data_IF_622891432757
#
_entry.id   IF_622891432757
#
_cell.length_a   1.000
_cell.length_b   1.000
_cell.length_c   1.000
_cell.angle_alpha   90.00
_cell.angle_beta   90.00
_cell.angle_gamma   90.00
#
_symmetry.space_group_name_H-M   'P 1'
#
loop_
_entity.id
_entity.type
_entity.pdbx_description
1 polymer ?
#
# COMPACT_ATOMS: atom_id res chain seq x y z
N UNK A 1 -17.28 5.27 22.59
CA UNK A 1 -18.10 5.62 21.84
C UNK A 1 -17.92 7.25 22.09
N UNK A 2 -17.42 8.00 21.21
CA UNK A 2 -17.29 9.62 21.25
C UNK A 2 -18.52 10.28 21.14
N UNK A 3 -18.57 10.79 22.39
CA UNK A 3 -19.87 11.60 22.09
C UNK A 3 -20.37 12.51 21.35
N UNK A 4 -19.96 13.02 20.59
CA UNK A 4 -20.17 14.25 19.59
C UNK A 4 -20.22 13.30 18.28
N UNK A 5 -21.24 13.43 17.37
CA UNK A 5 -21.59 13.31 15.98
C UNK A 5 -19.86 13.98 15.40
N UNK A 6 -19.37 13.50 14.29
CA UNK A 6 -18.47 14.22 13.61
C UNK A 6 -18.23 15.02 12.57
N UNK A 7 -17.67 16.02 12.78
CA UNK A 7 -17.85 17.13 12.00
C UNK A 7 -18.06 17.17 10.47
N UNK A 8 -19.17 17.55 9.97
CA UNK A 8 -19.14 17.21 8.61
C UNK A 8 -17.53 17.97 8.03
N UNK A 9 -17.43 17.25 6.73
CA UNK A 9 -15.82 17.89 6.35
C UNK A 9 -15.91 19.60 5.68
N UNK A 10 -17.39 19.70 5.29
CA UNK A 10 -17.57 20.92 4.57
C UNK A 10 -17.63 22.01 6.07
N UNK A 11 -17.90 21.81 7.15
CA UNK A 11 -17.96 22.33 8.57
C UNK A 11 -16.19 22.54 9.00
N UNK A 12 -15.54 21.53 8.60
CA UNK A 12 -14.22 21.27 9.09
C UNK A 12 -13.37 22.40 8.31
N UNK A 13 -13.38 22.16 6.81
CA UNK A 13 -13.23 23.17 6.12
C UNK A 13 -13.75 25.06 5.93
N UNK A 14 -14.56 25.11 6.31
CA UNK A 14 -15.28 26.28 6.82
C UNK A 14 -14.64 26.91 7.98
N UNK A 15 -14.37 26.22 9.14
CA UNK A 15 -14.03 26.62 10.30
C UNK A 15 -12.23 26.61 10.23
N UNK A 16 -11.51 26.08 9.68
CA UNK A 16 -10.47 25.71 9.20
C UNK A 16 -9.70 26.83 8.78
N UNK A 17 -10.61 27.75 7.49
CA UNK A 17 -10.07 28.31 6.39
C UNK A 17 -10.45 29.83 7.25
N UNK A 18 -12.00 30.13 8.09
CA UNK A 18 -12.21 30.90 8.99
C UNK A 18 -10.88 31.25 9.49
N UNK A 19 -10.62 30.31 10.30
CA UNK A 19 -9.08 30.75 11.49
C UNK A 19 -7.64 31.29 10.63
N UNK A 20 -7.58 30.41 9.39
CA UNK A 20 -6.38 31.13 8.53
C UNK A 20 -7.04 32.43 7.93
N UNK A 21 -7.63 32.92 7.56
CA UNK A 21 -8.58 34.24 7.69
C UNK A 21 -8.62 34.09 6.26
N UNK A 22 -8.85 32.91 5.20
CA UNK A 22 -8.69 32.99 3.79
C UNK A 22 -10.25 32.31 3.49
N UNK A 23 -10.42 32.36 2.06
CA UNK A 23 -11.47 31.83 1.55
C UNK A 23 -11.29 29.72 1.81
N UNK A 24 -12.86 29.57 1.57
CA UNK A 24 -12.38 27.96 1.35
C UNK A 24 -11.63 27.25 0.28
N UNK A 25 -11.94 27.87 -0.97
CA UNK A 25 -11.39 27.46 -2.04
C UNK A 25 -9.83 28.29 -2.09
N UNK A 26 -9.18 28.93 -1.58
CA UNK A 26 -7.84 29.52 -1.46
C UNK A 26 -6.90 28.54 -1.33
N UNK A 27 -5.82 28.49 -2.26
CA UNK A 27 -4.75 27.59 -2.02
C UNK A 27 -4.22 27.14 -0.07
N UNK A 28 -4.32 28.35 0.02
CA UNK A 28 -3.70 28.39 1.58
C UNK A 28 -4.01 27.11 2.14
N UNK A 29 -5.58 26.98 2.40
CA UNK A 29 -6.54 26.50 3.27
C UNK A 29 -5.42 24.78 2.61
N UNK A 30 -5.52 24.52 1.43
CA UNK A 30 -5.00 23.19 1.24
C UNK A 30 -3.45 22.88 1.53
N UNK A 31 -2.66 23.68 1.62
CA UNK A 31 -1.53 23.82 2.09
C UNK A 31 -1.33 23.59 3.57
N UNK A 32 -2.31 24.07 4.55
CA UNK A 32 -2.25 24.20 5.79
C UNK A 32 -3.24 22.61 6.23
N UNK A 33 -3.71 22.30 5.42
CA UNK A 33 -4.34 20.93 5.67
C UNK A 33 -3.26 19.68 5.31
N UNK A 34 -2.74 20.17 4.32
CA UNK A 34 -1.68 19.37 3.77
C UNK A 34 -0.02 18.98 5.18
N UNK A 35 -0.11 20.51 5.78
CA UNK A 35 0.60 20.57 6.79
C UNK A 35 0.28 19.67 8.13
N UNK A 36 -0.79 19.68 8.62
CA UNK A 36 -1.50 18.86 9.52
C UNK A 36 -1.26 18.09 8.77
N UNK A 37 -1.70 17.42 7.95
CA UNK A 37 -1.65 15.79 7.85
C UNK A 37 -0.96 15.07 8.32
N UNK A 38 -1.06 14.26 9.74
CA UNK A 38 -0.23 13.30 10.50
C UNK A 38 0.24 11.37 9.28
N UNK A 39 -0.05 11.81 8.41
CA UNK A 39 -0.23 10.68 7.29
C UNK A 39 0.62 11.17 5.87
N UNK A 40 1.24 11.83 6.19
CA UNK A 40 1.73 12.73 4.72
C UNK A 40 2.85 12.26 4.67
N UNK A 41 3.66 11.81 5.47
CA UNK A 41 4.94 11.27 5.13
C UNK A 41 4.91 9.73 4.95
N UNK A 42 3.74 9.07 4.73
CA UNK A 42 3.31 7.97 3.77
C UNK A 42 3.43 7.89 2.18
N UNK A 43 3.10 9.20 1.73
CA UNK A 43 3.08 9.72 0.20
C UNK A 43 4.66 9.60 -0.33
N UNK A 44 5.51 9.46 0.68
CA UNK A 44 7.23 9.37 0.45
C UNK A 44 7.55 7.49 -0.08
N UNK A 45 6.62 6.83 0.93
CA UNK A 45 6.72 5.28 0.49
C UNK A 45 6.35 4.77 -0.68
N UNK A 46 5.75 6.08 -1.77
CA UNK A 46 5.43 5.14 -3.22
C UNK A 46 6.15 5.81 -4.03
N UNK A 47 6.16 4.97 -4.89
CA UNK A 47 7.12 5.63 -6.41
C UNK A 47 5.70 6.51 -7.33
N UNK A 48 5.32 8.40 -7.35
CA UNK A 48 4.60 8.63 -7.89
C UNK A 48 5.02 9.18 -9.53
N UNK A 49 4.76 8.83 -10.00
CA UNK A 49 5.09 9.17 -11.97
C UNK A 49 4.97 10.35 -11.91
N UNK A 50 6.17 11.12 -12.84
CA UNK A 50 6.68 12.67 -13.41
C UNK A 50 5.75 12.70 -14.03
N UNK A 51 4.70 13.81 -14.66
CA UNK A 51 4.22 13.96 -15.73
C UNK A 51 5.26 13.63 -17.41
N UNK A 52 6.44 13.60 -17.14
CA UNK A 52 7.38 13.50 -18.67
C UNK A 52 7.41 12.29 -18.82
N UNK A 53 7.05 11.21 -17.87
CA UNK A 53 6.88 10.02 -17.71
C UNK A 53 5.71 9.28 -18.37
N UNK A 54 4.53 9.72 -18.44
CA UNK A 54 3.13 9.45 -19.00
C UNK A 54 2.73 10.15 -19.96
N UNK A 55 1.77 9.06 -20.45
CA UNK A 55 1.36 9.00 -21.93
C UNK A 55 0.96 10.63 -22.48
N UNK A 56 1.22 11.01 -24.21
CA UNK A 56 1.52 12.59 -24.24
C UNK A 56 0.58 13.09 -23.70
N UNK A 57 0.76 14.25 -22.99
CA UNK A 57 0.26 15.50 -22.61
C UNK A 57 0.54 16.53 -23.59
N UNK A 58 -0.10 17.61 -23.38
CA UNK A 58 0.48 18.69 -24.09
C UNK A 58 1.12 19.22 -22.86
N UNK A 59 2.61 19.69 -23.88
CA UNK A 59 3.81 20.41 -22.72
C UNK A 59 3.36 21.59 -22.59
N UNK A 60 2.41 22.44 -23.65
CA UNK A 60 1.94 23.61 -23.04
C UNK A 60 1.29 23.79 -21.67
N UNK A 61 0.47 22.62 -21.40
CA UNK A 61 -0.39 22.95 -20.32
C UNK A 61 -0.01 22.69 -18.90
N UNK A 62 1.25 21.63 -18.86
CA UNK A 62 1.63 21.17 -17.87
C UNK A 62 3.58 21.66 -17.55
N UNK A 63 3.32 21.25 -16.38
CA UNK A 63 4.96 21.37 -15.76
C UNK A 63 5.53 19.70 -15.96
N UNK A 64 6.45 19.85 -17.07
CA UNK A 64 7.14 18.15 -17.11
C UNK A 64 7.53 17.93 -15.68
N UNK A 65 8.46 18.34 -14.69
CA UNK A 65 8.85 17.99 -13.77
C UNK A 65 8.07 17.88 -12.57
N UNK A 66 7.08 17.94 -12.47
CA UNK A 66 5.98 18.25 -11.25
C UNK A 66 5.38 16.62 -11.70
N UNK A 67 5.28 15.99 -9.94
CA UNK A 67 4.24 14.71 -10.06
C UNK A 67 3.10 14.52 -10.56
N UNK A 68 2.56 13.94 -10.84
CA UNK A 68 0.94 13.47 -11.50
C UNK A 68 0.11 14.00 -10.79
N UNK A 69 -1.19 14.72 -10.84
CA UNK A 69 -2.09 14.02 -10.08
C UNK A 69 -2.43 12.94 -10.32
N UNK A 70 -2.53 11.66 -9.48
CA UNK A 70 -2.91 10.40 -9.42
C UNK A 70 -4.51 10.30 -9.06
N UNK A 71 -5.11 10.07 -9.64
CA UNK A 71 -6.70 9.71 -8.57
C UNK A 71 -7.22 8.54 -9.42
N UNK A 72 -6.62 7.63 -9.98
CA UNK A 72 -6.99 6.13 -10.47
C UNK A 72 -6.15 4.93 -9.40
N UNK A 73 -6.06 5.36 -8.03
CA UNK A 73 -5.49 4.50 -7.06
C UNK A 73 -6.61 3.35 -6.59
N UNK A 74 -7.72 3.58 -6.98
CA UNK A 74 -8.48 2.74 -6.85
C UNK A 74 -8.98 1.61 -7.72
N UNK A 75 -8.35 1.76 -9.00
CA UNK A 75 -8.46 0.92 -9.67
C UNK A 75 -6.76 0.14 -9.98
N UNK A 76 -5.75 0.98 -9.94
CA UNK A 76 -4.14 0.64 -9.58
C UNK A 76 -3.40 1.59 -8.64
N UNK A 77 -3.51 0.91 -7.36
CA UNK A 77 -2.32 1.59 -6.50
C UNK A 77 -1.17 1.94 -6.88
N UNK A 78 -0.77 2.77 -6.86
CA UNK A 78 1.06 3.15 -7.04
C UNK A 78 1.90 2.34 -6.35
N UNK A 79 2.86 1.70 -6.93
CA UNK A 79 4.28 1.15 -6.39
C UNK A 79 4.27 1.22 -5.30
N UNK A 80 4.66 0.41 -4.18
CA UNK A 80 5.40 1.05 -2.80
C UNK A 80 6.30 0.62 -3.17
N UNK A 81 7.45 1.61 -2.73
CA UNK A 81 9.08 1.39 -2.78
C UNK A 81 9.95 0.15 -2.32
N UNK A 82 8.67 -0.70 -1.14
CA UNK A 82 9.60 -2.04 -0.60
C UNK A 82 9.42 -2.73 -1.76
N UNK A 83 8.24 -3.04 -2.44
CA UNK A 83 8.26 -4.09 -3.59
C UNK A 83 9.40 -4.84 -3.74
N UNK A 84 10.41 -4.08 -4.59
CA UNK A 84 11.69 -4.41 -5.57
C UNK A 84 12.36 -5.30 -4.36
N UNK A 85 12.52 -4.08 -2.87
CA UNK A 85 13.72 -4.89 -1.99
C UNK A 85 12.92 -5.94 -1.86
N UNK A 86 11.76 -6.74 -1.96
CA UNK A 86 10.93 -8.28 -1.23
C UNK A 86 11.19 -8.85 -2.01
N UNK A 87 10.76 -8.58 -3.51
CA UNK A 87 11.73 -9.09 -4.61
C UNK A 87 12.79 -10.13 -4.82
N UNK A 88 13.65 -9.08 -3.99
CA UNK A 88 15.06 -9.06 -4.58
C UNK A 88 15.75 -10.10 -3.24
N UNK A 89 15.30 -10.13 -2.14
CA UNK A 89 15.26 -11.12 -1.09
C UNK A 89 14.62 -12.16 -1.14
N UNK A 90 13.80 -12.41 -1.95
CA UNK A 90 13.07 -14.01 -2.54
C UNK A 90 14.08 -14.64 -3.50
N UNK A 91 13.95 -13.36 -4.75
CA UNK A 91 14.87 -14.08 -5.95
C UNK A 91 16.41 -14.73 -5.60
N UNK A 92 17.05 -13.55 -4.50
CA UNK A 92 18.53 -14.17 -3.64
C UNK A 92 18.49 -15.44 -3.01
N UNK A 93 17.28 -15.85 -2.01
CA UNK A 93 17.34 -16.72 -1.63
C UNK A 93 16.89 -18.03 -2.49
N UNK A 94 16.24 -17.87 -3.26
CA UNK A 94 16.19 -18.83 -4.53
C UNK A 94 16.96 -19.48 -5.59
N UNK A 95 18.34 -17.90 -5.51
CA UNK A 95 19.47 -18.22 -6.44
C UNK A 95 20.51 -19.08 -5.28
N UNK A 96 20.22 -18.64 -4.03
CA UNK A 96 21.28 -19.75 -3.00
C UNK A 96 21.15 -21.01 -2.08
N UNK A 97 19.36 -21.07 -2.68
CA UNK A 97 19.00 -22.39 -1.51
C UNK A 97 18.17 -23.48 -2.42
N UNK A 98 17.97 -23.07 -3.89
CA UNK A 98 16.92 -23.50 -4.28
C UNK A 98 15.85 -23.69 -3.64
N UNK A 99 15.27 -25.65 -3.40
CA UNK A 99 13.95 -25.67 -3.42
C UNK A 99 14.19 -25.83 -1.84
N UNK A 100 15.48 -25.67 -1.00
CA UNK A 100 15.40 -25.73 0.76
C UNK A 100 14.36 -24.20 1.03
N UNK A 101 14.21 -22.86 -0.07
CA UNK A 101 13.73 -22.45 0.06
C UNK A 101 12.04 -21.94 0.81
N UNK A 102 11.83 -23.53 0.16
CA UNK A 102 10.26 -23.45 0.72
C UNK A 102 10.01 -23.54 2.15
N UNK A 103 11.00 -24.35 2.89
CA UNK A 103 10.86 -24.69 4.42
C UNK A 103 11.61 -23.63 5.09
N UNK A 104 12.63 -22.71 4.62
CA UNK A 104 13.47 -22.11 5.02
C UNK A 104 13.87 -20.39 4.82
N UNK A 105 14.16 -19.52 5.77
CA UNK A 105 14.36 -18.09 5.68
C UNK A 105 13.47 -17.20 6.27
N UNK A 106 13.24 -15.92 5.37
CA UNK A 106 12.59 -15.13 6.29
C UNK A 106 11.42 -15.12 6.04
N UNK A 107 10.81 -15.70 5.24
CA UNK A 107 9.66 -15.96 4.34
C UNK A 107 9.35 -17.27 3.84
N UNK A 108 9.22 -18.43 4.84
CA UNK A 108 8.83 -19.93 4.13
C UNK A 108 7.84 -20.08 3.15
N UNK A 109 8.55 -20.21 1.64
CA UNK A 109 7.20 -20.27 0.74
C UNK A 109 6.21 -21.02 0.99
N UNK A 110 6.19 -22.29 1.71
CA UNK A 110 4.88 -23.19 2.05
C UNK A 110 3.89 -22.29 3.38
N UNK A 111 5.01 -21.31 3.63
CA UNK A 111 3.76 -20.38 4.86
C UNK A 111 3.04 -18.63 3.87
N UNK A 112 3.63 -18.81 2.79
CA UNK A 112 3.72 -17.43 2.45
C UNK A 112 2.49 -16.55 2.10
N UNK A 113 1.50 -17.34 2.33
CA UNK A 113 -0.16 -16.50 2.67
C UNK A 113 -0.39 -16.56 3.79
N UNK A 114 -0.27 -17.61 4.29
CA UNK A 114 -0.28 -17.16 5.89
C UNK A 114 0.35 -16.23 6.49
N UNK A 115 1.73 -15.79 6.04
CA UNK A 115 2.41 -14.49 7.10
C UNK A 115 1.73 -12.98 6.57
N UNK A 116 0.54 -13.07 5.17
CA UNK A 116 -0.10 -11.77 5.12
C UNK A 116 -0.96 -11.72 5.86
N UNK A 117 -1.99 -12.72 6.66
CA UNK A 117 -3.37 -13.26 7.16
C UNK A 117 -3.19 -12.20 8.40
N UNK A 118 -2.46 -12.22 9.20
CA UNK A 118 -2.13 -10.78 10.57
C UNK A 118 -2.46 -9.77 9.99
N UNK A 119 -1.68 -9.30 9.00
CA UNK A 119 -1.55 -7.76 8.24
C UNK A 119 -3.02 -7.49 7.82
N UNK A 120 -3.45 -8.50 7.32
CA UNK A 120 -4.16 -7.83 6.23
C UNK A 120 -6.46 -8.19 7.49
N UNK A 121 -5.99 -8.80 8.29
CA UNK A 121 -6.97 -8.56 9.96
C UNK A 121 -7.36 -7.43 9.95
N UNK A 122 -6.38 -6.29 10.33
CA UNK A 122 -6.78 -5.20 10.30
C UNK A 122 -7.06 -3.98 9.93
N UNK A 123 -7.17 -4.51 8.44
CA UNK A 123 -7.97 -4.22 7.21
C UNK A 123 -9.21 -4.80 7.51
N UNK A 124 -9.57 -5.83 6.75
CA UNK A 124 -10.67 -6.51 6.44
C UNK A 124 -11.75 -6.47 7.54
N UNK A 125 -10.94 -6.91 8.79
CA UNK A 125 -12.07 -7.31 9.68
C UNK A 125 -12.38 -6.70 11.25
N UNK A 126 -13.85 -6.56 10.92
CA UNK A 126 -14.42 -6.31 12.47
C UNK A 126 -13.98 -7.50 13.13
N UNK A 127 -13.55 -7.00 14.90
CA UNK A 127 -13.20 -7.63 15.47
C UNK A 127 -14.08 -8.87 15.90
N UNK A 128 -15.53 -8.55 15.38
CA UNK A 128 -16.03 -9.81 15.64
C UNK A 128 -16.54 -11.26 14.32
N UNK A 129 -16.26 -10.89 13.38
CA UNK A 129 -15.82 -11.02 12.25
C UNK A 129 -14.59 -12.12 11.67
N UNK A 130 -14.09 -13.27 11.79
CA UNK A 130 -12.86 -13.57 11.52
C UNK A 130 -13.03 -14.43 10.16
N UNK A 131 -12.76 -13.84 9.34
CA UNK A 131 -12.96 -14.67 7.56
C UNK A 131 -11.99 -15.36 7.33
N UNK A 132 -12.00 -16.59 7.22
CA UNK A 132 -11.42 -17.49 6.69
C UNK A 132 -10.60 -17.05 5.06
N UNK A 133 -9.45 -16.52 5.33
CA UNK A 133 -8.86 -16.91 4.04
C UNK A 133 -8.82 -17.80 3.24
N UNK A 134 -8.99 -18.37 2.11
CA UNK A 134 -9.05 -19.15 1.54
C UNK A 134 -7.24 -19.83 1.26
N UNK A 135 -7.06 -20.54 2.18
CA UNK A 135 -5.97 -21.22 2.22
C UNK A 135 -6.21 -22.50 0.93
N UNK A 136 -4.81 -22.19 0.20
CA UNK A 136 -4.44 -23.37 -0.82
C UNK A 136 -3.23 -24.63 -0.20
N UNK A 137 -2.72 -24.54 1.03
CA UNK A 137 -2.46 -25.22 2.17
C UNK A 137 -3.09 -26.25 2.17
N UNK A 138 -3.79 -27.60 1.93
CA UNK A 138 -3.96 -28.56 2.21
C UNK A 138 -3.30 -29.47 1.71
N UNK A 139 -2.10 -29.61 2.00
CA UNK A 139 -0.93 -30.76 1.78
C UNK A 139 -0.68 -30.88 3.49
N UNK A 140 -0.75 -32.39 3.40
CA UNK A 140 -0.59 -33.60 4.65
C UNK A 140 1.30 -34.05 4.92
N UNK A 141 1.89 -33.44 5.54
CA UNK A 141 2.88 -33.74 5.95
C UNK A 141 3.91 -33.93 5.25
N UNK A 142 5.11 -33.33 5.52
CA UNK A 142 6.52 -33.01 5.02
C UNK A 142 7.43 -33.85 4.47
N UNK A 143 7.18 -35.39 4.89
CA UNK A 143 7.65 -36.53 4.75
C UNK A 143 7.37 -37.26 3.21
N UNK A 144 6.13 -36.21 1.77
CA UNK A 144 5.73 -37.29 0.76
C UNK A 144 6.58 -36.42 -0.40
N UNK A 145 6.84 -35.20 -0.22
CA UNK A 145 7.55 -34.45 -1.35
C UNK A 145 8.74 -35.08 -2.03
N UNK A 146 9.35 -35.62 -1.09
CA UNK A 146 10.77 -35.52 -1.15
C UNK A 146 10.80 -37.01 -2.76
N UNK A 147 9.71 -37.00 -3.43
CA UNK A 147 10.22 -38.58 -3.94
C UNK A 147 9.20 -37.92 -5.39
N UNK A 148 9.44 -36.94 -5.80
CA UNK A 148 8.88 -36.13 -6.95
C UNK A 148 10.09 -35.67 -8.19
N UNK A 149 11.41 -35.34 -7.31
CA UNK A 149 11.81 -34.88 -8.69
C UNK A 149 13.43 -35.77 -8.57
N UNK A 150 13.14 -36.65 -8.74
CA UNK A 150 14.44 -37.50 -9.90
C UNK A 150 13.81 -38.60 -10.61
N UNK A 151 12.99 -37.28 -11.95
CA UNK A 151 13.04 -37.84 -12.97
C UNK A 151 13.13 -36.84 -14.17
#
# INVERSE_FOLDING_TARGET
MDPFPPALPATILEQAALQLGCSPADKKLAFHLDEEDELKHLREWFYIPKVNDLPPTDPTLVNENEDCIYFSGNSLGLQPKKVKTYLDEELDMWARTGVHGHSNGKRPWILADECIVELMANIVADPHHQVPFPSTSMYPNPTQCLNFLLL
#
